data_IF_357881991389
#
_entry.id   IF_357881991389
#
_cell.length_a   1.000
_cell.length_b   1.000
_cell.length_c   1.000
_cell.angle_alpha   90.00
_cell.angle_beta   90.00
_cell.angle_gamma   90.00
#
_symmetry.space_group_name_H-M   'P 1'
#
loop_
_entity.id
_entity.type
_entity.pdbx_description
1 polymer ?
#
# COMPACT_ATOMS: atom_id res chain seq x y z
N UNK A 1 -17.24 14.82 35.69
CA UNK A 1 -17.36 13.61 35.84
C UNK A 1 -16.04 12.96 35.25
N UNK A 2 -14.94 12.88 36.11
CA UNK A 2 -13.38 12.44 35.82
C UNK A 2 -13.36 10.28 35.99
N UNK A 3 -14.28 9.93 36.22
CA UNK A 3 -14.20 8.90 36.10
C UNK A 3 -14.74 8.40 34.49
N UNK A 4 -15.66 8.76 33.77
CA UNK A 4 -15.64 8.51 32.46
C UNK A 4 -14.46 8.81 31.26
N UNK A 5 -13.83 9.67 31.67
CA UNK A 5 -12.82 10.27 30.78
C UNK A 5 -11.72 9.21 31.09
N UNK A 6 -11.34 8.82 32.07
CA UNK A 6 -10.47 7.60 32.72
C UNK A 6 -10.91 6.53 32.38
N UNK A 7 -12.06 5.97 32.15
CA UNK A 7 -12.46 4.95 31.68
C UNK A 7 -12.33 4.79 29.81
N UNK A 8 -12.87 5.91 29.02
CA UNK A 8 -12.20 6.08 28.02
C UNK A 8 -10.73 5.56 27.84
N UNK A 9 -9.98 6.59 28.20
CA UNK A 9 -8.30 6.67 27.91
C UNK A 9 -8.21 5.20 28.46
N UNK A 10 -7.96 4.49 29.60
CA UNK A 10 -7.80 3.07 29.93
C UNK A 10 -8.02 1.79 28.75
N UNK A 11 -9.11 2.30 27.91
CA UNK A 11 -9.70 1.83 27.17
C UNK A 11 -8.38 1.26 25.62
N UNK A 12 -8.10 2.38 25.58
CA UNK A 12 -7.18 2.52 24.57
C UNK A 12 -6.03 1.64 24.52
N UNK A 13 -5.34 1.53 26.19
CA UNK A 13 -4.09 0.75 26.55
C UNK A 13 -4.78 -1.17 26.62
N UNK A 14 -5.84 -1.54 26.20
CA UNK A 14 -6.25 -3.09 26.77
C UNK A 14 -5.40 -3.88 26.03
N UNK A 15 -4.67 -4.29 26.31
CA UNK A 15 -3.79 -5.08 25.20
C UNK A 15 -4.19 -6.71 25.35
N UNK A 16 -3.80 -7.93 25.25
CA UNK A 16 -3.96 -9.27 25.51
C UNK A 16 -2.60 -9.37 26.06
N UNK A 17 -1.77 -10.04 27.24
CA UNK A 17 -0.73 -10.46 27.94
C UNK A 17 0.25 -10.95 26.52
N UNK A 18 0.85 -10.17 26.46
CA UNK A 18 2.31 -10.65 25.23
C UNK A 18 3.93 -11.02 25.41
N UNK A 19 3.80 -12.09 25.66
CA UNK A 19 5.31 -12.82 26.22
C UNK A 19 6.16 -12.43 25.47
N UNK A 20 6.05 -12.56 24.35
CA UNK A 20 7.74 -11.99 23.53
C UNK A 20 8.03 -10.23 23.95
N UNK A 21 6.81 -9.70 24.74
CA UNK A 21 7.19 -8.35 24.04
C UNK A 21 7.99 -7.57 24.91
N UNK A 22 8.90 -6.47 24.76
CA UNK A 22 9.63 -5.55 25.84
C UNK A 22 8.77 -4.93 26.76
N UNK A 23 7.61 -4.44 26.43
CA UNK A 23 6.94 -4.90 28.09
C UNK A 23 6.40 -5.70 28.91
N UNK A 24 6.89 -7.33 28.55
CA UNK A 24 6.97 -8.50 29.42
C UNK A 24 8.85 -8.16 30.26
N UNK A 25 9.32 -8.48 29.09
CA UNK A 25 10.82 -8.16 30.10
C UNK A 25 10.98 -7.19 30.96
N UNK A 26 10.90 -5.81 30.12
CA UNK A 26 11.00 -5.12 31.72
C UNK A 26 9.98 -5.21 33.08
N UNK A 27 8.67 -5.63 32.94
CA UNK A 27 8.45 -6.48 34.09
C UNK A 27 9.04 -7.41 34.86
N UNK A 28 9.65 -8.59 34.28
CA UNK A 28 10.66 -9.27 34.80
C UNK A 28 11.92 -8.99 35.24
N UNK A 29 12.71 -7.88 34.36
CA UNK A 29 13.85 -7.44 34.99
C UNK A 29 13.47 -6.61 36.27
N UNK A 30 12.35 -5.95 36.24
CA UNK A 30 11.61 -5.24 37.74
C UNK A 30 11.88 -5.92 38.87
N UNK A 31 10.97 -7.18 38.44
CA UNK A 31 10.58 -8.24 39.58
C UNK A 31 11.75 -8.02 40.16
N UNK A 32 12.91 -8.76 39.09
CA UNK A 32 14.33 -9.27 39.84
C UNK A 32 15.27 -8.18 40.49
N UNK A 33 15.54 -6.72 39.95
CA UNK A 33 16.16 -6.14 40.24
C UNK A 33 15.21 -5.52 41.82
N UNK A 34 14.18 -5.15 41.78
CA UNK A 34 14.01 -4.97 43.32
C UNK A 34 13.81 -6.12 44.50
N UNK A 35 14.04 -7.30 43.95
CA UNK A 35 13.50 -8.71 45.03
C UNK A 35 12.10 -9.15 45.07
N UNK A 36 11.46 -8.34 44.17
CA UNK A 36 10.08 -8.94 44.59
C UNK A 36 9.60 -10.05 43.52
N UNK A 37 9.29 -10.91 44.52
CA UNK A 37 8.76 -12.30 42.99
C UNK A 37 7.74 -12.25 42.11
N UNK A 38 7.00 -10.72 42.48
CA UNK A 38 5.92 -10.79 41.25
C UNK A 38 6.28 -9.07 41.12
N UNK A 39 5.62 -8.73 39.58
CA UNK A 39 5.62 -7.30 38.82
C UNK A 39 4.49 -7.50 38.27
N UNK A 40 3.68 -6.60 37.85
CA UNK A 40 2.61 -6.37 37.83
C UNK A 40 2.42 -5.22 36.80
N UNK A 41 1.65 -5.20 35.13
CA UNK A 41 1.41 -3.75 34.83
C UNK A 41 -0.24 -3.91 34.52
N UNK A 42 -0.78 -3.61 35.55
CA UNK A 42 -2.22 -3.41 35.35
C UNK A 42 -2.79 -1.73 35.03
N UNK A 43 -3.66 -2.33 33.87
CA UNK A 43 -4.79 -1.12 33.32
C UNK A 43 -5.86 -1.26 33.95
N UNK A 44 -6.40 -0.59 34.62
CA UNK A 44 -7.97 0.04 35.53
C UNK A 44 -8.53 0.88 34.87
N UNK A 45 -10.13 -0.04 34.61
CA UNK A 45 -10.83 0.47 33.78
C UNK A 45 -12.29 0.15 34.48
N UNK A 46 -13.00 1.15 35.00
CA UNK A 46 -14.23 1.74 35.91
C UNK A 46 -13.97 0.70 37.65
N UNK A 47 -14.29 -0.79 37.46
CA UNK A 47 -14.05 -1.46 37.93
C UNK A 47 -13.49 -2.92 37.30
N UNK A 48 -12.48 -2.96 36.49
CA UNK A 48 -12.02 -4.37 36.30
C UNK A 48 -10.54 -3.93 35.88
N UNK A 49 -10.13 -4.76 36.82
CA UNK A 49 -8.78 -4.84 36.46
C UNK A 49 -8.28 -5.97 35.34
N UNK A 50 -7.15 -5.44 34.51
CA UNK A 50 -6.67 -5.91 33.34
C UNK A 50 -5.18 -5.78 33.54
N UNK A 51 -4.46 -6.80 33.52
CA UNK A 51 -3.31 -7.49 34.02
C UNK A 51 -2.83 -7.53 32.22
N UNK A 52 -1.50 -6.70 31.62
CA UNK A 52 -1.60 -6.75 30.58
C UNK A 52 -0.21 -6.81 30.32
N UNK A 53 0.71 -7.10 31.23
CA UNK A 53 1.54 -7.89 31.44
C UNK A 53 2.67 -8.02 33.23
N UNK A 54 3.24 -9.53 32.81
CA UNK A 54 3.15 -10.36 34.81
C UNK A 54 4.96 -11.22 34.87
N UNK A 55 5.30 -10.72 36.11
CA UNK A 55 6.48 -11.46 36.15
C UNK A 55 5.94 -12.34 37.60
N UNK A 56 6.75 -13.80 37.46
CA UNK A 56 6.76 -14.60 38.22
C UNK A 56 4.84 -15.12 38.57
N UNK A 57 3.71 -14.88 38.04
CA UNK A 57 2.61 -15.42 37.78
C UNK A 57 2.05 -15.29 36.30
N UNK A 58 1.48 -15.47 36.13
CA UNK A 58 0.55 -15.66 35.14
C UNK A 58 -0.77 -14.44 35.00
N UNK A 59 -0.86 -13.34 33.89
CA UNK A 59 -1.68 -12.52 34.05
C UNK A 59 -3.63 -13.40 34.97
N UNK A 60 -3.56 -14.30 34.13
CA UNK A 60 -4.82 -14.93 34.29
C UNK A 60 -4.94 -15.45 35.63
N UNK A 61 -4.04 -15.66 36.41
CA UNK A 61 -4.06 -16.17 37.79
C UNK A 61 -4.17 -14.54 38.75
N UNK A 62 -3.85 -13.58 38.45
CA UNK A 62 -3.86 -12.70 39.55
C UNK A 62 -5.24 -12.26 39.58
N UNK A 63 -5.19 -12.09 41.15
CA UNK A 63 -6.66 -12.39 42.08
C UNK A 63 -7.10 -11.16 41.83
N UNK A 64 -8.16 -10.39 42.24
CA UNK A 64 -8.65 -9.29 42.31
C UNK A 64 -7.78 -8.12 43.57
N UNK A 65 -6.88 -7.18 42.59
CA UNK A 65 -5.93 -5.98 42.95
C UNK A 65 -6.95 -4.92 42.77
N UNK A 66 -8.06 -4.82 42.26
CA UNK A 66 -8.83 -3.74 41.16
C UNK A 66 -9.26 -2.26 42.55
N UNK A 67 -8.94 -2.70 43.55
CA UNK A 67 -9.73 -1.89 44.99
C UNK A 67 -8.45 -1.31 45.19
N UNK A 68 -6.38 -2.05 45.12
CA UNK A 68 -5.69 -1.64 45.93
C UNK A 68 -4.76 -0.66 45.03
N UNK A 69 -5.07 -1.15 43.00
CA UNK A 69 -4.55 -0.35 42.31
C UNK A 69 -5.30 0.56 42.49
N UNK A 70 -6.31 0.84 42.08
CA UNK A 70 -7.86 2.09 42.46
C UNK A 70 -6.93 3.51 43.80
N UNK A 71 -6.64 2.86 44.57
CA UNK A 71 -5.95 3.69 45.80
C UNK A 71 -4.37 4.23 45.39
N UNK A 72 -3.79 3.57 44.85
CA UNK A 72 -2.35 4.15 44.00
C UNK A 72 -2.87 5.34 42.85
N UNK A 73 -4.04 4.83 42.19
CA UNK A 73 -4.19 5.68 40.82
C UNK A 73 -4.92 6.92 40.97
N UNK A 74 -5.76 6.75 42.50
CA UNK A 74 -6.47 8.00 42.50
C UNK A 74 -5.79 9.32 43.22
N UNK A 75 -4.91 8.59 44.16
CA UNK A 75 -3.70 9.40 44.96
C UNK A 75 -2.53 10.12 43.93
N UNK A 76 -2.67 9.59 42.95
CA UNK A 76 -1.79 9.88 41.51
C UNK A 76 0.13 9.78 42.06
N UNK A 77 -0.01 9.29 42.96
CA UNK A 77 1.60 9.28 43.98
C UNK A 77 1.96 7.22 43.92
N UNK A 78 2.97 7.28 44.02
CA UNK A 78 3.86 5.87 44.12
C UNK A 78 3.37 5.70 45.52
N UNK A 79 2.51 4.22 45.84
CA UNK A 79 2.97 3.76 47.34
C UNK A 79 3.38 2.69 47.77
N UNK A 80 3.54 2.36 49.13
CA UNK A 80 3.70 1.17 49.90
C UNK A 80 2.18 0.86 50.76
N UNK A 81 1.78 -0.10 50.14
CA UNK A 81 0.45 -0.59 51.15
C UNK A 81 0.98 -2.13 51.42
N UNK A 82 0.50 -2.27 53.08
CA UNK A 82 0.48 -3.21 53.48
C UNK A 82 -0.96 -3.54 52.97
N UNK A 83 -0.85 -5.15 52.49
CA UNK A 83 -2.45 -5.77 51.81
C UNK A 83 -2.61 -6.50 52.18
N UNK A 84 -3.57 -7.72 51.91
CA UNK A 84 -3.71 -9.43 52.41
C UNK A 84 -4.62 -9.77 50.86
N UNK A 85 -3.77 -10.00 50.01
CA UNK A 85 -4.58 -9.99 48.76
C UNK A 85 -3.58 -11.86 48.44
N UNK A 86 -4.66 -12.78 47.88
CA UNK A 86 -4.15 -14.27 47.05
C UNK A 86 -3.47 -13.49 45.79
N UNK A 87 -2.79 -13.93 45.23
CA UNK A 87 -2.30 -14.06 44.11
C UNK A 87 -1.61 -15.35 43.52
N UNK A 88 -2.04 -15.97 42.54
CA UNK A 88 -1.74 -17.55 42.33
C UNK A 88 -1.81 -17.94 44.02
N UNK A 89 -0.67 -18.57 44.04
CA UNK A 89 -0.68 -20.04 45.35
C UNK A 89 -0.26 -19.60 46.57
N UNK A 90 -0.34 -18.29 46.71
CA UNK A 90 0.61 -17.06 47.68
C UNK A 90 0.07 -16.44 48.07
N UNK A 91 -0.03 -15.64 49.30
CA UNK A 91 -0.45 -14.39 49.94
C UNK A 91 0.40 -13.68 49.30
N UNK A 92 0.03 -12.45 49.43
CA UNK A 92 1.18 -10.84 49.38
C UNK A 92 0.48 -10.27 50.60
N UNK A 93 1.30 -9.45 51.03
CA UNK A 93 1.28 -8.82 52.08
C UNK A 93 1.56 -7.70 52.25
N UNK A 94 2.84 -6.90 51.17
CA UNK A 94 3.13 -6.16 50.85
C UNK A 94 3.05 -6.12 49.44
N UNK A 95 2.39 -4.35 48.94
CA UNK A 95 1.92 -4.14 47.38
C UNK A 95 3.00 -2.59 47.50
N UNK A 96 3.74 -2.55 46.52
CA UNK A 96 4.17 -1.37 46.07
C UNK A 96 3.67 -0.93 44.61
N UNK A 97 3.15 -0.02 44.74
CA UNK A 97 2.11 0.40 43.44
C UNK A 97 2.84 2.06 42.98
N UNK A 98 2.90 1.89 41.86
CA UNK A 98 3.36 2.94 40.77
C UNK A 98 2.32 3.26 40.51
N UNK A 99 1.58 4.93 40.23
CA UNK A 99 0.45 4.96 38.93
C UNK A 99 0.74 5.35 37.57
N UNK A 100 0.22 4.64 36.69
CA UNK A 100 0.63 4.78 35.38
C UNK A 100 -0.15 5.52 34.37
N UNK A 101 0.11 6.55 34.00
CA UNK A 101 -0.67 7.66 33.37
C UNK A 101 -0.47 7.55 32.04
N UNK A 102 -1.46 7.70 31.09
CA UNK A 102 -1.75 7.42 29.59
C UNK A 102 -1.58 8.85 29.14
N UNK A 103 -1.73 8.90 27.91
CA UNK A 103 -0.99 10.24 27.01
C UNK A 103 -2.15 11.53 27.15
N UNK A 104 -3.11 11.31 27.33
CA UNK A 104 -4.12 12.34 28.06
C UNK A 104 -3.55 13.10 29.57
N UNK A 105 -2.66 12.67 30.35
CA UNK A 105 -2.47 13.35 31.55
C UNK A 105 -2.99 12.04 32.84
N UNK A 106 -3.83 11.36 32.27
CA UNK A 106 -4.80 10.60 33.36
C UNK A 106 -4.23 9.35 33.62
N UNK A 107 -4.17 8.72 35.41
CA UNK A 107 -3.99 7.84 35.77
C UNK A 107 -4.88 6.65 34.82
N UNK A 108 -4.28 5.90 34.01
CA UNK A 108 -4.72 4.68 33.53
C UNK A 108 -4.51 3.25 33.98
N UNK A 109 -3.85 3.01 35.06
CA UNK A 109 -2.84 1.84 35.75
C UNK A 109 -2.10 1.99 36.84
N UNK A 110 -1.51 0.50 36.96
CA UNK A 110 -0.18 1.11 37.81
C UNK A 110 0.57 -0.29 37.01
N UNK A 111 1.56 0.23 37.28
CA UNK A 111 2.92 -0.33 37.85
C UNK A 111 3.17 -0.91 39.19
N UNK A 112 3.35 -2.31 39.51
CA UNK A 112 2.93 -2.90 40.94
C UNK A 112 3.99 -4.10 41.34
N UNK A 113 4.75 -4.11 42.31
CA UNK A 113 6.00 -5.03 43.13
C UNK A 113 5.12 -5.88 44.53
N UNK A 114 4.93 -6.80 44.27
CA UNK A 114 4.09 -7.58 45.22
C UNK A 114 5.15 -8.64 45.77
N UNK A 115 5.14 -8.74 47.35
CA UNK A 115 5.42 -9.45 48.35
C UNK A 115 5.14 -10.25 49.21
N UNK A 116 5.88 -11.56 49.80
CA UNK A 116 4.61 -12.38 50.45
C UNK A 116 5.09 -12.29 52.04
N UNK A 117 6.23 -11.09 52.26
CA UNK A 117 6.74 -10.85 53.29
C UNK A 117 6.00 -9.00 53.50
N UNK A 118 6.08 -9.14 54.54
CA UNK A 118 6.26 -7.13 54.70
C UNK A 118 7.06 -6.60 54.92
N UNK A 119 7.47 -6.16 53.38
CA UNK A 119 8.59 -4.89 53.67
C UNK A 119 8.45 -3.73 53.15
N UNK A 120 9.65 -2.68 53.57
CA UNK A 120 9.87 -1.29 53.23
C UNK A 120 10.46 -1.19 52.07
N UNK A 121 10.44 -0.42 51.62
CA UNK A 121 10.63 0.38 50.47
C UNK A 121 11.25 1.53 50.54
N UNK A 122 12.50 1.80 50.41
CA UNK A 122 13.60 3.23 50.06
C UNK A 122 13.08 4.27 49.26
N UNK A 123 13.46 5.40 50.23
CA UNK A 123 13.24 7.09 49.06
C UNK A 123 13.59 6.31 47.72
N UNK A 124 15.14 5.85 47.55
CA UNK A 124 15.59 5.62 46.67
C UNK A 124 15.51 4.27 45.64
N UNK A 125 14.95 3.40 46.41
CA UNK A 125 13.64 2.53 45.53
C UNK A 125 12.71 2.73 44.98
N UNK A 126 11.82 3.80 45.55
CA UNK A 126 11.33 4.16 44.79
C UNK A 126 11.29 5.41 43.84
N UNK A 127 12.36 5.63 43.50
CA UNK A 127 12.72 6.92 42.44
C UNK A 127 13.28 6.12 41.41
N UNK A 128 13.86 4.69 41.74
CA UNK A 128 14.63 3.79 40.96
C UNK A 128 12.56 3.01 40.01
N UNK A 129 11.75 2.74 40.88
CA UNK A 129 10.55 2.55 40.17
C UNK A 129 9.63 3.68 39.69
N UNK A 130 10.18 5.09 39.80
CA UNK A 130 9.46 5.75 39.10
C UNK A 130 9.78 6.38 37.71
N UNK A 131 11.40 5.92 37.48
CA UNK A 131 12.36 6.23 36.23
C UNK A 131 12.07 4.45 35.42
N UNK A 132 11.59 3.39 36.32
CA UNK A 132 11.53 1.99 35.70
C UNK A 132 9.61 2.42 34.78
N UNK A 133 8.98 3.25 35.90
CA UNK A 133 7.56 3.71 35.32
C UNK A 133 7.75 4.36 34.30
N UNK A 134 8.50 5.13 33.59
CA UNK A 134 8.77 6.07 32.75
C UNK A 134 8.61 5.03 31.42
N UNK A 135 9.50 3.88 31.27
CA UNK A 135 9.76 3.18 30.29
C UNK A 135 8.77 2.30 30.15
N UNK A 136 8.06 2.09 31.15
CA UNK A 136 6.59 1.18 30.97
C UNK A 136 5.94 1.71 30.20
N UNK A 137 5.92 2.98 30.84
CA UNK A 137 4.64 3.99 29.74
C UNK A 137 4.90 4.49 28.63
N UNK A 138 6.20 4.81 28.43
CA UNK A 138 6.67 4.65 26.78
C UNK A 138 6.15 3.62 25.98
N UNK A 139 6.96 2.51 26.32
CA UNK A 139 6.11 0.63 25.90
C UNK A 139 4.44 0.54 25.88
N UNK A 140 3.92 1.24 26.75
CA UNK A 140 2.22 1.05 26.37
C UNK A 140 1.54 2.35 25.27
N UNK A 141 2.44 3.21 25.39
CA UNK A 141 2.52 4.35 24.12
C UNK A 141 2.58 3.70 22.43
N UNK A 142 3.77 3.26 22.54
CA UNK A 142 3.96 2.33 21.40
C UNK A 142 3.05 1.27 21.18
N UNK A 143 2.78 0.37 21.71
CA UNK A 143 1.61 -0.32 21.78
C UNK A 143 0.41 0.04 21.47
N UNK A 144 0.06 1.26 21.63
CA UNK A 144 -1.15 2.40 21.70
C UNK A 144 -1.19 2.46 19.89
N UNK A 145 -0.24 3.00 19.98
CA UNK A 145 0.36 3.40 18.38
C UNK A 145 0.14 2.17 17.05
N UNK A 146 1.00 1.15 17.96
CA UNK A 146 1.18 -0.03 16.48
C UNK A 146 -0.59 -0.67 16.55
N UNK A 147 -0.88 -0.36 17.59
CA UNK A 147 -2.82 -0.75 17.65
C UNK A 147 -3.43 -0.14 16.47
N UNK A 148 -3.71 1.30 16.79
CA UNK A 148 -4.05 2.09 16.01
C UNK A 148 -4.21 2.06 14.86
N UNK A 149 -2.98 1.89 14.46
CA UNK A 149 -2.04 1.55 12.60
C UNK A 149 -2.89 0.12 12.10
N UNK A 150 -2.75 -0.62 12.88
CA UNK A 150 -3.74 -1.85 12.69
C UNK A 150 -4.74 -2.14 12.76
N UNK A 151 -5.89 -0.87 13.22
CA UNK A 151 -6.89 -1.09 13.30
C UNK A 151 -7.35 -0.23 12.21
N UNK A 152 -6.33 0.97 11.56
CA UNK A 152 -6.90 1.57 10.98
C UNK A 152 -6.60 0.62 9.28
N UNK A 153 -5.87 0.10 9.63
CA UNK A 153 -5.18 -0.98 8.19
C UNK A 153 -6.29 -2.14 7.92
N UNK A 154 -6.90 -2.40 9.01
CA UNK A 154 -8.02 -3.93 9.08
C UNK A 154 -9.22 -3.26 8.28
N UNK A 155 -9.55 -2.06 9.31
CA UNK A 155 -10.87 -1.20 8.67
C UNK A 155 -10.56 -0.91 7.40
N UNK A 156 -9.87 -0.09 6.30
CA UNK A 156 -9.73 -0.23 5.38
C UNK A 156 -9.46 -1.55 4.85
N UNK A 157 -9.49 -2.60 4.99
CA UNK A 157 -8.74 -3.55 4.00
C UNK A 157 -10.80 -4.19 3.78
N UNK A 158 -11.65 -4.57 5.31
CA UNK A 158 -12.58 -4.74 4.79
C UNK A 158 -13.31 -4.01 4.01
N UNK A 159 -13.26 -1.97 3.93
CA UNK A 159 -13.94 -1.10 3.32
C UNK A 159 -13.48 -1.57 2.16
N UNK A 160 -12.27 -1.50 1.37
CA UNK A 160 -11.71 -2.05 0.07
C UNK A 160 -12.58 -3.40 -0.08
N UNK A 161 -12.38 -4.07 0.62
CA UNK A 161 -13.29 -5.94 -0.29
C UNK A 161 -14.59 -5.00 -0.46
N UNK A 162 -15.46 -4.68 0.54
CA UNK A 162 -16.95 -4.06 0.17
C UNK A 162 -16.69 -3.58 -1.04
N UNK A 163 -15.87 -2.52 -1.53
CA UNK A 163 -15.88 -1.52 -2.04
C UNK A 163 -15.34 -2.34 -3.76
N UNK A 164 -14.87 -3.41 -3.67
CA UNK A 164 -14.83 -4.40 -4.62
C UNK A 164 -15.82 -5.03 -4.97
N UNK A 165 -16.55 -5.35 -4.53
CA UNK A 165 -18.13 -5.92 -4.40
C UNK A 165 -19.73 -4.84 -4.64
N UNK A 166 -19.21 -4.14 -4.33
CA UNK A 166 -20.01 -2.93 -4.64
C UNK A 166 -20.22 -2.53 -5.65
N UNK A 167 -18.90 -2.71 -6.67
CA UNK A 167 -18.79 -1.69 -8.07
C UNK A 167 -18.41 -0.22 -7.33
N UNK A 168 -17.58 0.17 -6.65
CA UNK A 168 -16.91 1.85 -5.97
C UNK A 168 -15.65 1.53 -6.56
N UNK A 169 -15.07 0.49 -7.11
CA UNK A 169 -13.82 0.55 -7.73
C UNK A 169 -14.71 1.39 -9.13
N UNK A 170 -13.21 2.14 -9.92
CA UNK A 170 -14.11 2.53 -11.00
C UNK A 170 -12.66 3.04 -12.16
N UNK A 171 -12.98 2.66 -13.09
CA UNK A 171 -11.65 3.24 -13.99
C UNK A 171 -11.04 4.23 -14.89
N UNK A 172 -10.16 5.34 -14.39
CA UNK A 172 -9.72 6.06 -14.91
C UNK A 172 -9.37 5.67 -15.84
N UNK A 173 -9.60 6.73 -17.49
CA UNK A 173 -8.59 6.59 -18.56
C UNK A 173 -7.46 6.95 -18.53
N UNK A 174 -6.07 7.08 -18.77
CA UNK A 174 -5.27 7.83 -19.46
C UNK A 174 -4.57 7.67 -20.89
N UNK A 175 -4.72 8.72 -21.78
CA UNK A 175 -4.44 8.39 -22.91
C UNK A 175 -2.73 7.99 -23.38
N UNK A 176 -2.88 6.99 -24.31
CA UNK A 176 -1.67 6.66 -24.76
C UNK A 176 -1.67 7.09 -26.01
N UNK A 177 -0.61 8.28 -26.34
CA UNK A 177 -0.25 8.75 -27.72
C UNK A 177 1.01 8.21 -28.65
N UNK A 178 0.19 8.24 -30.03
CA UNK A 178 1.48 7.88 -30.64
C UNK A 178 2.21 9.47 -31.23
N UNK A 179 3.80 8.84 -31.12
CA UNK A 179 4.52 10.18 -31.13
C UNK A 179 4.58 11.05 -32.48
N UNK A 180 4.48 10.14 -33.56
CA UNK A 180 4.63 10.85 -34.90
C UNK A 180 3.45 11.47 -35.20
N UNK A 181 2.35 10.83 -34.79
CA UNK A 181 0.57 11.01 -35.27
C UNK A 181 0.04 11.88 -34.73
N UNK A 182 0.68 12.14 -33.27
CA UNK A 182 -0.44 12.69 -32.29
C UNK A 182 -1.46 12.34 -32.03
N UNK A 183 -1.65 11.18 -32.33
CA UNK A 183 -3.74 10.22 -31.92
C UNK A 183 -3.19 9.65 -30.69
N UNK A 184 -4.27 9.35 -29.94
CA UNK A 184 -4.48 8.84 -29.02
C UNK A 184 -4.29 7.48 -30.12
N UNK A 185 -3.69 6.10 -29.62
CA UNK A 185 -3.63 5.07 -29.66
C UNK A 185 -3.63 3.71 -28.95
N UNK A 186 -3.73 4.61 -27.83
CA UNK A 186 -4.81 3.41 -26.66
C UNK A 186 -4.87 4.38 -25.44
N UNK A 187 -5.60 3.65 -24.20
CA UNK A 187 -5.84 3.78 -22.97
C UNK A 187 -5.86 2.95 -21.86
N UNK A 188 -4.72 3.90 -20.77
CA UNK A 188 -4.26 3.05 -19.99
C UNK A 188 -5.42 3.06 -18.67
N UNK A 189 -6.01 1.91 -17.98
CA UNK A 189 -7.28 1.90 -16.99
C UNK A 189 -6.63 2.36 -16.07
N UNK A 190 -6.50 2.80 -14.99
CA UNK A 190 -6.40 3.30 -13.72
C UNK A 190 -7.37 3.38 -12.41
N UNK A 191 -7.31 2.72 -11.60
CA UNK A 191 -8.02 2.16 -10.69
C UNK A 191 -8.30 3.39 -10.25
N UNK A 192 -9.68 3.33 -9.73
CA UNK A 192 -10.09 4.85 -8.55
C UNK A 192 -11.28 4.25 -7.44
N UNK A 193 -10.91 4.26 -6.53
CA UNK A 193 -11.85 4.40 -5.64
C UNK A 193 -12.93 5.03 -4.77
N UNK A 194 -13.89 5.05 -4.97
CA UNK A 194 -15.65 5.91 -4.74
C UNK A 194 -15.30 5.72 -3.00
N UNK A 195 -14.87 6.48 -2.57
CA UNK A 195 -14.93 6.04 -0.76
C UNK A 195 -16.27 6.96 -0.63
N UNK A 196 -17.16 6.57 0.20
CA UNK A 196 -18.00 7.39 1.07
C UNK A 196 -17.59 8.34 1.43
N UNK A 197 -17.44 8.55 2.23
CA UNK A 197 -16.40 9.75 3.26
C UNK A 197 -15.61 10.46 2.56
N UNK A 198 -14.33 9.87 1.85
CA UNK A 198 -13.32 10.52 1.76
C UNK A 198 -12.97 11.02 -0.08
N UNK A 199 -14.11 10.66 -0.86
CA UNK A 199 -14.27 10.75 -2.09
C UNK A 199 -13.35 10.51 -2.70
N UNK A 200 -12.76 10.33 -3.90
CA UNK A 200 -12.35 9.90 -4.75
C UNK A 200 -10.66 9.52 -4.32
N UNK A 201 -10.10 8.24 -4.52
CA UNK A 201 -9.37 7.61 -3.97
C UNK A 201 -8.18 7.49 -5.10
N UNK A 202 -6.82 7.46 -5.17
CA UNK A 202 -5.94 6.93 -6.24
C UNK A 202 -5.15 6.04 -5.74
N UNK A 203 -4.56 5.22 -6.50
CA UNK A 203 -4.40 3.60 -6.17
C UNK A 203 -3.52 3.97 -5.37
N UNK A 204 -2.71 4.73 -5.14
CA UNK A 204 -1.50 4.99 -3.82
C UNK A 204 -1.88 4.93 -2.41
N UNK A 205 -3.53 5.20 -2.38
CA UNK A 205 -3.64 5.24 -1.18
C UNK A 205 -4.20 3.89 -0.64
N UNK A 206 -4.52 2.90 -1.49
CA UNK A 206 -5.34 1.78 -1.00
C UNK A 206 -4.59 0.67 -1.83
N UNK A 207 -3.77 0.81 -2.77
CA UNK A 207 -2.78 -0.51 -3.43
C UNK A 207 -1.95 -1.15 -2.82
N UNK A 208 -1.12 -0.47 -1.92
CA UNK A 208 -0.51 -0.96 -0.85
C UNK A 208 -1.15 -2.19 0.22
N UNK A 209 -2.20 -1.61 0.14
CA UNK A 209 -3.00 -2.62 1.03
C UNK A 209 -3.61 -4.02 0.49
N UNK A 210 -3.92 -3.69 -0.41
CA UNK A 210 -4.78 -5.15 -1.13
C UNK A 210 -3.50 -5.80 -1.93
N UNK A 211 -1.85 -5.54 -2.07
CA UNK A 211 -1.33 -6.15 -2.59
C UNK A 211 -0.48 -7.05 -1.67
N UNK A 212 -0.51 -6.94 -0.28
CA UNK A 212 -0.13 -7.69 1.12
C UNK A 212 -1.26 -9.01 0.81
N UNK A 213 -2.33 -9.02 0.19
CA UNK A 213 -3.42 -9.81 0.02
C UNK A 213 -3.63 -10.61 -1.52
N UNK A 214 -4.40 -11.48 -1.09
CA UNK A 214 -5.29 -11.96 -2.38
C UNK A 214 -6.31 -10.97 -2.89
N UNK A 215 -6.74 -9.81 -2.13
CA UNK A 215 -7.48 -8.84 -2.98
C UNK A 215 -7.22 -8.25 -4.21
N UNK A 216 -6.02 -7.82 -4.10
CA UNK A 216 -5.74 -7.08 -5.45
C UNK A 216 -5.62 -8.20 -6.79
N UNK A 217 -6.25 -9.46 -6.70
CA UNK A 217 -6.57 -10.12 -7.98
C UNK A 217 -8.20 -9.99 -8.45
N UNK A 218 -8.54 -9.96 -7.20
CA UNK A 218 -10.37 -8.99 -7.18
C UNK A 218 -10.47 -7.90 -7.32
N UNK A 219 -9.42 -6.89 -7.22
CA UNK A 219 -9.40 -5.04 -7.76
C UNK A 219 -9.46 -5.82 -9.12
N UNK A 220 -7.97 -6.14 -9.46
CA UNK A 220 -7.56 -6.41 -10.40
C UNK A 220 -9.05 -6.75 -12.06
N UNK A 221 -9.47 -7.89 -11.55
CA UNK A 221 -10.53 -8.32 -12.33
C UNK A 221 -12.02 -7.42 -12.62
N UNK A 222 -12.05 -6.42 -11.47
CA UNK A 222 -13.05 -5.70 -10.87
C UNK A 222 -12.73 -4.36 -12.24
N UNK A 223 -11.88 -3.61 -11.72
CA UNK A 223 -11.07 -2.68 -13.15
C UNK A 223 -10.64 -3.40 -14.38
N UNK A 224 -10.75 -4.40 -15.05
CA UNK A 224 -10.08 -5.21 -15.89
C UNK A 224 -12.10 -5.20 -16.34
N UNK A 225 -12.85 -5.74 -16.00
CA UNK A 225 -14.54 -5.55 -15.82
C UNK A 225 -15.02 -4.45 -16.26
N UNK A 226 -14.36 -3.13 -15.40
CA UNK A 226 -15.07 -1.86 -15.71
C UNK A 226 -14.50 -0.96 -16.83
N UNK A 227 -13.48 -1.73 -17.24
CA UNK A 227 -12.63 -0.85 -18.26
C UNK A 227 -13.18 -1.91 -19.55
N UNK A 228 -13.26 -2.47 -19.67
CA UNK A 228 -13.59 -3.36 -21.07
C UNK A 228 -14.65 -2.77 -21.04
N UNK A 229 -15.79 -2.57 -20.53
CA UNK A 229 -17.26 -2.14 -20.56
C UNK A 229 -17.16 -1.01 -21.40
N UNK A 230 -16.60 -0.19 -20.47
CA UNK A 230 -16.26 1.76 -21.14
C UNK A 230 -15.43 1.40 -22.58
N UNK A 231 -13.94 0.83 -22.63
CA UNK A 231 -13.55 0.64 -23.97
C UNK A 231 -14.20 0.02 -25.26
N UNK A 232 -14.91 -0.66 -24.99
CA UNK A 232 -16.21 -1.61 -26.00
C UNK A 232 -16.53 -0.64 -27.12
N UNK A 233 -17.38 0.60 -26.85
CA UNK A 233 -17.79 1.41 -27.96
C UNK A 233 -16.93 2.25 -28.01
N UNK A 234 -15.30 2.00 -27.48
CA UNK A 234 -14.56 3.15 -28.00
C UNK A 234 -13.73 2.04 -29.05
N UNK A 235 -13.50 1.32 -28.68
CA UNK A 235 -12.89 -0.43 -29.86
C UNK A 235 -14.19 -0.14 -31.36
N UNK A 236 -15.13 -0.17 -30.63
CA UNK A 236 -15.98 -0.17 -32.34
C UNK A 236 -16.15 0.75 -33.15
N UNK A 237 -15.49 2.28 -32.50
CA UNK A 237 -14.85 3.35 -33.53
C UNK A 237 -13.85 3.38 -34.12
N UNK A 238 -12.84 2.68 -33.56
CA UNK A 238 -11.62 2.71 -33.78
C UNK A 238 -11.22 1.36 -33.50
N UNK A 239 -11.05 0.33 -33.98
CA UNK A 239 -10.16 -1.07 -33.87
C UNK A 239 -9.05 -0.70 -33.83
N UNK A 240 -8.08 -0.24 -33.74
CA UNK A 240 -6.52 0.04 -33.36
C UNK A 240 -6.44 0.78 -32.32
N UNK A 241 -7.26 1.02 -31.71
CA UNK A 241 -7.10 1.32 -30.38
C UNK A 241 -6.79 0.17 -29.11
N UNK A 242 -5.94 0.40 -28.13
CA UNK A 242 -5.57 -0.81 -27.68
C UNK A 242 -6.15 0.15 -26.17
N UNK A 243 -6.86 -1.27 -25.25
CA UNK A 243 -6.69 -0.87 -23.70
C UNK A 243 -5.93 -1.75 -23.17
N UNK A 244 -5.15 -0.55 -22.03
CA UNK A 244 -3.88 -1.06 -21.60
C UNK A 244 -4.47 -1.36 -19.80
N UNK A 245 -4.44 -2.67 -18.99
CA UNK A 245 -4.87 -2.53 -17.89
C UNK A 245 -3.64 -3.54 -17.01
N UNK A 246 -3.65 -2.76 -15.77
CA UNK A 246 -2.35 -3.18 -14.81
C UNK A 246 -2.72 -4.53 -14.32
N UNK A 247 -1.86 -5.79 -13.93
CA UNK A 247 -2.32 -7.06 -13.92
C UNK A 247 -1.04 -7.21 -12.68
N UNK A 248 -1.92 -7.49 -11.66
CA UNK A 248 -0.37 -7.94 -10.42
C UNK A 248 0.20 -9.16 -10.45
N UNK A 249 1.00 -9.36 -10.26
CA UNK A 249 1.95 -11.17 -10.52
C UNK A 249 1.24 -12.08 -9.65
N UNK A 250 0.31 -11.57 -8.76
CA UNK A 250 -0.56 -12.25 -7.70
C UNK A 250 -1.27 -13.36 -8.65
N UNK A 251 -1.81 -12.97 -9.84
CA UNK A 251 -3.00 -13.55 -10.56
C UNK A 251 -2.00 -14.96 -11.03
N UNK A 252 -0.67 -15.15 -11.30
CA UNK A 252 -0.18 -16.04 -11.56
C UNK A 252 0.34 -17.28 -10.42
N UNK A 253 -0.36 -17.12 -9.58
CA UNK A 253 -1.08 -18.39 -8.34
C UNK A 253 -1.73 -18.92 -8.14
N UNK A 254 -3.20 -18.56 -9.02
CA UNK A 254 -4.10 -18.86 -9.02
C UNK A 254 -4.14 -19.51 -10.47
N UNK A 255 -4.72 -20.92 -10.25
CA UNK A 255 -4.72 -21.91 -11.52
C UNK A 255 -5.48 -21.46 -12.56
N UNK A 256 -6.59 -20.69 -12.16
CA UNK A 256 -7.87 -20.00 -13.01
C UNK A 256 -7.53 -18.78 -13.69
N UNK A 257 -6.20 -18.26 -13.44
CA UNK A 257 -6.16 -16.98 -13.53
C UNK A 257 -6.43 -16.37 -15.03
N UNK A 258 -5.55 -17.43 -16.30
CA UNK A 258 -6.31 -17.22 -17.71
C UNK A 258 -7.58 -17.40 -17.97
N UNK A 259 -8.45 -17.93 -17.68
CA UNK A 259 -9.55 -18.18 -17.44
C UNK A 259 -10.09 -17.01 -16.89
N UNK A 260 -10.36 -16.66 -15.76
CA UNK A 260 -10.85 -15.44 -14.98
C UNK A 260 -10.57 -14.23 -16.11
N UNK A 261 -9.38 -13.66 -16.32
CA UNK A 261 -9.04 -12.30 -17.08
C UNK A 261 -9.82 -12.63 -18.82
N UNK A 262 -9.59 -13.81 -19.25
CA UNK A 262 -10.31 -13.78 -20.10
C UNK A 262 -11.60 -13.89 -20.65
N UNK A 263 -12.40 -14.08 -19.57
CA UNK A 263 -14.03 -13.81 -18.99
C UNK A 263 -14.50 -12.84 -18.70
N UNK A 264 -13.86 -11.85 -18.00
CA UNK A 264 -13.68 -10.65 -17.77
C UNK A 264 -14.00 -9.82 -19.14
N UNK A 265 -12.93 -9.78 -19.88
CA UNK A 265 -12.36 -9.44 -21.69
C UNK A 265 -14.03 -9.32 -22.23
N UNK A 266 -14.08 -10.89 -22.53
CA UNK A 266 -14.74 -11.73 -23.10
C UNK A 266 -16.67 -10.92 -22.65
N UNK A 267 -16.50 -10.79 -21.49
CA UNK A 267 -18.12 -10.23 -21.04
C UNK A 267 -18.39 -8.85 -21.75
N UNK A 268 -17.56 -7.97 -21.69
CA UNK A 268 -17.29 -6.90 -22.88
C UNK A 268 -17.77 -6.45 -24.09
N UNK A 269 -17.38 -8.23 -24.77
CA UNK A 269 -17.69 -8.46 -25.98
C UNK A 269 -16.41 -7.22 -27.26
N UNK A 270 -14.99 -7.16 -26.18
CA UNK A 270 -13.58 -6.85 -26.94
C UNK A 270 -13.01 -8.07 -27.50
N UNK A 271 -12.10 -8.36 -28.17
CA UNK A 271 -11.61 -9.13 -28.26
C UNK A 271 -10.28 -9.70 -27.67
N UNK A 272 -9.64 -10.31 -27.37
CA UNK A 272 -8.08 -10.24 -26.07
C UNK A 272 -6.83 -9.56 -27.22
N UNK A 273 -7.31 -9.30 -28.35
CA UNK A 273 -6.24 -8.89 -29.21
C UNK A 273 -6.14 -7.37 -28.74
N UNK A 274 -7.15 -6.49 -28.67
CA UNK A 274 -7.47 -4.99 -27.95
C UNK A 274 -7.25 -4.80 -26.62
N UNK A 275 -6.37 -5.90 -25.97
CA UNK A 275 -5.95 -5.47 -24.63
C UNK A 275 -4.60 -5.75 -24.53
N UNK A 276 -3.77 -4.64 -23.32
CA UNK A 276 -2.45 -4.60 -23.05
C UNK A 276 -2.75 -5.18 -21.52
N UNK A 277 -1.70 -6.22 -21.09
CA UNK A 277 -2.01 -6.53 -19.92
C UNK A 277 -0.43 -5.99 -19.39
N UNK A 278 -0.41 -4.96 -18.43
CA UNK A 278 0.77 -4.27 -17.80
C UNK A 278 0.93 -5.06 -16.50
N UNK A 279 2.27 -5.58 -16.50
CA UNK A 279 2.97 -6.32 -15.69
C UNK A 279 4.06 -5.60 -14.87
N UNK A 280 4.44 -5.52 -13.56
CA UNK A 280 5.49 -4.82 -13.35
C UNK A 280 6.94 -5.47 -13.19
N UNK A 281 8.03 -4.87 -13.61
CA UNK A 281 9.16 -5.83 -13.73
C UNK A 281 9.84 -6.42 -12.42
N UNK A 282 9.45 -5.68 -11.48
CA UNK A 282 9.72 -6.11 -9.99
C UNK A 282 8.91 -7.47 -9.96
N UNK A 283 7.77 -7.30 -9.99
CA UNK A 283 7.01 -8.55 -9.77
C UNK A 283 7.31 -9.59 -10.43
N UNK A 284 7.85 -9.57 -11.90
CA UNK A 284 8.17 -10.64 -12.93
C UNK A 284 9.43 -11.55 -12.17
N UNK A 285 10.15 -10.95 -11.84
CA UNK A 285 11.39 -11.42 -11.17
C UNK A 285 11.64 -12.68 -10.41
N UNK A 286 10.23 -12.50 -9.73
CA UNK A 286 10.10 -13.32 -8.17
C UNK A 286 9.23 -14.44 -8.92
N UNK A 287 8.90 -14.78 -10.03
CA UNK A 287 7.86 -15.64 -10.23
C UNK A 287 8.88 -16.57 -10.86
N UNK A 288 7.87 -17.83 -10.57
CA UNK A 288 8.27 -19.15 -11.36
C UNK A 288 7.92 -19.96 -12.79
N UNK A 289 8.19 -21.07 -13.16
CA UNK A 289 8.00 -21.68 -14.40
C UNK A 289 6.40 -22.02 -14.80
N UNK A 290 5.36 -21.91 -14.06
CA UNK A 290 4.20 -21.73 -13.80
C UNK A 290 3.69 -20.23 -14.42
N UNK A 291 3.89 -19.24 -14.06
CA UNK A 291 3.74 -17.93 -14.39
C UNK A 291 4.11 -18.05 -16.19
N UNK A 292 5.71 -18.40 -16.38
CA UNK A 292 5.68 -18.53 -17.92
C UNK A 292 4.49 -19.19 -18.82
N UNK A 293 3.97 -20.28 -18.61
CA UNK A 293 3.24 -21.03 -19.09
C UNK A 293 1.83 -20.36 -18.75
N UNK A 294 1.57 -19.67 -18.10
CA UNK A 294 0.12 -19.33 -18.04
C UNK A 294 0.53 -17.80 -18.82
N UNK A 295 1.58 -16.63 -18.67
CA UNK A 295 1.39 -15.58 -19.86
C UNK A 295 1.40 -16.02 -21.20
N UNK A 296 2.07 -16.93 -21.47
CA UNK A 296 2.19 -17.67 -22.79
C UNK A 296 0.59 -18.34 -23.33
N UNK A 297 -0.26 -18.93 -22.12
CA UNK A 297 -1.40 -19.29 -22.06
C UNK A 297 -1.88 -17.75 -22.64
N UNK A 298 -1.64 -16.58 -22.30
CA UNK A 298 -2.45 -15.28 -22.28
C UNK A 298 -2.73 -14.92 -23.66
N UNK A 299 -1.03 -14.92 -24.05
CA UNK A 299 -0.80 -14.86 -25.35
C UNK A 299 -1.49 -15.63 -26.51
N UNK A 300 -1.14 -16.85 -26.17
CA UNK A 300 -2.50 -17.80 -27.12
C UNK A 300 -4.14 -17.47 -27.59
N UNK A 301 -4.45 -16.44 -26.23
CA UNK A 301 -5.77 -16.16 -26.75
C UNK A 301 -5.81 -14.92 -27.26
N UNK A 302 -4.56 -14.43 -27.43
CA UNK A 302 -4.23 -13.37 -28.36
C UNK A 302 -4.20 -11.57 -27.25
N UNK A 303 -3.88 -11.81 -25.97
CA UNK A 303 -3.44 -10.73 -25.20
C UNK A 303 -2.10 -10.22 -25.01
N UNK A 304 -2.10 -9.25 -25.33
CA UNK A 304 -0.39 -8.34 -25.55
C UNK A 304 -0.16 -8.16 -23.73
N UNK A 305 1.39 -8.65 -23.26
CA UNK A 305 2.21 -8.59 -22.49
C UNK A 305 2.65 -7.51 -22.66
N UNK A 306 3.09 -6.34 -21.63
CA UNK A 306 3.68 -5.43 -21.61
C UNK A 306 4.21 -5.24 -20.43
N UNK A 307 5.79 -5.05 -20.41
CA UNK A 307 6.52 -4.65 -18.65
C UNK A 307 6.30 -2.94 -18.59
N UNK A 308 5.81 -3.21 -17.51
CA UNK A 308 5.99 -1.80 -16.88
C UNK A 308 7.03 -1.37 -15.75
N UNK A 309 7.19 -0.08 -15.34
CA UNK A 309 8.23 0.42 -14.87
C UNK A 309 9.58 -0.08 -15.43
N UNK A 310 9.68 0.10 -16.59
CA UNK A 310 11.45 -1.00 -16.98
C UNK A 310 12.25 0.31 -17.07
N UNK A 311 13.22 0.07 -16.07
CA UNK A 311 14.72 1.09 -16.24
C UNK A 311 14.88 1.50 -14.56
N UNK A 312 13.85 1.31 -13.81
CA UNK A 312 14.26 1.82 -12.60
C UNK A 312 14.99 0.81 -11.62
N UNK A 313 15.25 -0.49 -11.96
CA UNK A 313 16.39 -1.65 -11.56
C UNK A 313 15.52 -2.88 -11.48
N UNK A 314 16.87 -3.97 -11.56
CA UNK A 314 16.68 -4.83 -11.06
C UNK A 314 16.85 -6.12 -12.27
N UNK A 315 16.21 -5.61 -13.56
CA UNK A 315 16.31 -6.97 -14.58
C UNK A 315 17.20 -7.34 -15.09
N UNK A 316 17.64 -8.33 -15.12
CA UNK A 316 18.80 -9.04 -15.90
C UNK A 316 18.02 -9.03 -17.23
N UNK A 317 18.49 -8.35 -18.51
CA UNK A 317 18.86 -8.81 -19.67
C UNK A 317 18.13 -9.71 -19.98
N UNK A 318 18.91 -10.96 -19.33
CA UNK A 318 18.69 -12.45 -19.82
C UNK A 318 17.13 -13.28 -19.29
N UNK A 319 16.72 -12.11 -17.66
CA UNK A 319 15.14 -12.67 -17.58
C UNK A 319 14.36 -12.36 -18.94
N UNK A 320 14.40 -11.18 -19.12
CA UNK A 320 13.42 -10.17 -20.23
C UNK A 320 13.62 -11.07 -21.80
N UNK A 321 14.71 -11.76 -22.04
CA UNK A 321 14.89 -12.74 -22.93
C UNK A 321 13.99 -14.19 -22.81
N UNK A 322 13.53 -14.72 -21.50
CA UNK A 322 12.74 -15.75 -21.36
C UNK A 322 11.68 -15.18 -21.54
N UNK A 323 10.92 -14.14 -21.44
CA UNK A 323 9.63 -13.71 -20.90
C UNK A 323 9.22 -13.68 -21.96
N UNK A 324 8.16 -14.56 -22.40
CA UNK A 324 6.88 -13.77 -23.54
C UNK A 324 6.04 -12.52 -23.32
N UNK A 325 6.89 -11.41 -23.65
CA UNK A 325 6.83 -10.25 -23.54
C UNK A 325 6.46 -9.50 -25.30
N UNK A 326 5.43 -8.32 -25.19
CA UNK A 326 5.41 -7.98 -26.36
C UNK A 326 5.66 -6.52 -26.17
N UNK A 327 5.99 -5.85 -25.18
CA UNK A 327 6.11 -4.35 -25.11
C UNK A 327 7.12 -4.20 -23.45
N UNK A 328 7.54 -3.03 -23.58
CA UNK A 328 7.38 -2.30 -22.43
C UNK A 328 7.86 -0.50 -22.24
N UNK A 329 7.18 -0.82 -21.07
CA UNK A 329 7.10 1.43 -20.65
C UNK A 329 8.27 1.41 -20.00
N UNK A 330 9.03 2.37 -20.50
CA UNK A 330 9.72 3.28 -20.44
C UNK A 330 9.92 4.22 -19.06
N UNK A 331 9.80 3.88 -17.83
CA UNK A 331 9.38 4.68 -16.75
C UNK A 331 9.75 6.18 -16.57
N UNK A 332 8.92 6.92 -16.28
CA UNK A 332 9.32 8.60 -15.90
C UNK A 332 10.85 8.72 -15.38
N UNK A 333 11.68 8.19 -14.83
CA UNK A 333 12.92 8.72 -13.90
C UNK A 333 13.58 8.99 -15.29
N UNK A 334 13.72 7.95 -16.43
CA UNK A 334 14.39 8.25 -17.85
C UNK A 334 13.82 9.40 -18.53
N UNK A 335 12.66 9.55 -18.39
CA UNK A 335 11.85 10.32 -18.90
C UNK A 335 12.06 11.94 -18.61
N UNK A 336 12.20 12.12 -17.14
CA UNK A 336 13.13 12.94 -16.08
C UNK A 336 14.51 13.53 -16.38
N UNK A 337 15.08 12.47 -17.09
CA UNK A 337 16.22 12.78 -16.92
C UNK A 337 16.81 12.87 -18.64
N UNK A 338 15.86 13.38 -19.39
CA UNK A 338 15.97 13.57 -20.77
C UNK A 338 16.67 14.72 -21.13
N UNK A 339 17.79 15.10 -21.74
CA UNK A 339 18.56 16.10 -22.23
C UNK A 339 19.81 16.73 -21.32
N UNK A 340 19.77 15.48 -20.44
CA UNK A 340 21.10 14.54 -19.75
C UNK A 340 22.14 13.55 -20.88
N UNK A 341 23.17 14.09 -20.72
CA UNK A 341 24.28 13.05 -21.32
C UNK A 341 23.54 11.68 -21.31
N UNK A 342 23.56 11.45 -19.53
CA UNK A 342 23.35 9.54 -18.89
C UNK A 342 21.91 9.38 -19.66
N UNK A 343 20.78 10.26 -19.32
CA UNK A 343 19.21 9.98 -19.73
C UNK A 343 19.40 9.51 -21.20
N UNK A 344 19.79 10.42 -21.82
CA UNK A 344 19.70 10.56 -23.07
C UNK A 344 20.03 9.40 -23.77
N UNK A 345 21.53 8.70 -23.24
CA UNK A 345 22.57 7.34 -23.35
C UNK A 345 21.32 6.26 -23.13
N UNK A 346 20.93 6.52 -21.66
CA UNK A 346 19.82 5.42 -21.32
C UNK A 346 18.61 4.89 -22.34
N UNK A 347 17.86 6.01 -22.61
CA UNK A 347 16.74 5.76 -23.28
C UNK A 347 17.45 5.09 -25.20
N UNK A 348 18.39 5.83 -25.06
CA UNK A 348 18.96 4.89 -26.64
C UNK A 348 19.73 3.60 -26.67
N UNK A 349 20.07 3.33 -25.22
CA UNK A 349 20.56 1.84 -24.71
C UNK A 349 18.84 0.75 -24.57
N UNK A 350 17.90 1.87 -24.34
CA UNK A 350 17.07 0.38 -23.87
C UNK A 350 15.82 0.30 -25.59
N UNK A 351 16.09 1.82 -26.08
CA UNK A 351 15.17 1.42 -27.10
C UNK A 351 15.99 0.37 -28.52
N UNK A 352 17.23 0.63 -28.36
CA UNK A 352 18.08 -0.27 -29.03
C UNK A 352 17.73 -1.70 -28.05
N UNK A 353 18.05 -2.41 -27.13
CA UNK A 353 17.76 -3.41 -26.96
C UNK A 353 16.32 -4.02 -26.89
N UNK A 354 15.27 -2.80 -27.25
CA UNK A 354 13.56 -2.97 -27.19
C UNK A 354 13.64 -3.77 -28.60
N UNK A 355 13.93 -2.55 -29.83
CA UNK A 355 14.28 -2.62 -31.18
C UNK A 355 14.92 -4.28 -31.74
N UNK A 356 15.98 -5.00 -30.79
CA UNK A 356 16.69 -6.33 -31.52
C UNK A 356 16.00 -7.03 -30.67
N UNK A 357 14.77 -7.10 -29.49
CA UNK A 357 14.13 -8.27 -29.81
C UNK A 357 12.51 -7.96 -29.78
N UNK A 358 12.34 -7.07 -31.22
CA UNK A 358 10.99 -6.97 -31.68
C UNK A 358 9.83 -6.44 -30.58
N UNK A 359 10.15 -5.40 -29.94
CA UNK A 359 9.28 -5.13 -28.22
C UNK A 359 8.95 -3.80 -28.56
N UNK A 360 7.51 -3.31 -28.70
CA UNK A 360 6.96 -1.98 -28.80
C UNK A 360 7.76 -1.40 -27.22
N UNK A 361 7.42 -0.38 -27.62
CA UNK A 361 7.71 1.07 -26.32
C UNK A 361 7.38 1.89 -26.17
N UNK A 362 6.70 2.44 -25.20
CA UNK A 362 6.06 3.73 -24.59
C UNK A 362 6.68 4.42 -23.53
N UNK A 363 7.57 5.91 -24.06
CA UNK A 363 7.60 6.66 -22.71
C UNK A 363 6.74 7.20 -21.98
N UNK A 364 6.93 7.25 -20.87
CA UNK A 364 6.03 7.26 -19.66
C UNK A 364 6.57 8.65 -18.87
N UNK A 365 5.38 9.68 -18.49
CA UNK A 365 5.86 11.04 -17.67
C UNK A 365 6.25 12.14 -18.30
N UNK A 366 5.75 12.02 -19.69
CA UNK A 366 5.81 13.24 -20.70
C UNK A 366 5.42 14.06 -20.55
N UNK A 367 5.55 15.85 -19.85
CA UNK A 367 5.62 16.60 -19.23
C UNK A 367 5.67 18.11 -20.29
N UNK A 368 6.49 17.80 -20.74
CA UNK A 368 6.83 18.78 -21.68
C UNK A 368 6.88 18.79 -23.30
N UNK A 369 6.74 19.81 -24.31
CA UNK A 369 7.01 19.45 -25.86
C UNK A 369 8.48 19.26 -26.29
N UNK A 370 9.30 19.51 -25.70
CA UNK A 370 10.55 19.52 -25.84
C UNK A 370 10.67 17.80 -25.68
N UNK A 371 10.14 17.13 -24.21
CA UNK A 371 10.38 15.73 -24.07
C UNK A 371 10.10 14.79 -25.28
N UNK A 372 8.44 15.12 -26.02
CA UNK A 372 7.95 14.73 -27.11
C UNK A 372 9.14 14.84 -28.44
N UNK A 373 9.82 15.64 -28.76
CA UNK A 373 10.70 15.72 -29.69
C UNK A 373 11.64 14.66 -29.46
N UNK A 374 12.32 14.94 -28.22
CA UNK A 374 13.26 13.99 -28.02
C UNK A 374 13.34 12.76 -28.01
N UNK A 375 12.42 12.11 -27.38
CA UNK A 375 11.73 11.01 -27.19
C UNK A 375 11.33 10.55 -28.51
N UNK A 376 10.36 11.18 -29.65
CA UNK A 376 10.59 11.03 -30.81
C UNK A 376 11.55 10.97 -31.74
N UNK A 377 12.87 11.67 -31.73
CA UNK A 377 14.13 11.45 -32.39
C UNK A 377 14.64 10.52 -31.92
N UNK A 378 14.68 9.92 -30.49
CA UNK A 378 15.31 9.10 -30.03
C UNK A 378 14.82 7.29 -30.69
N UNK A 379 13.42 7.44 -31.26
CA UNK A 379 12.90 6.40 -31.67
C UNK A 379 11.55 5.66 -30.97
N UNK A 380 11.23 6.37 -29.77
CA UNK A 380 10.16 6.08 -29.21
C UNK A 380 8.86 6.15 -30.06
N UNK A 381 8.05 4.76 -30.29
CA UNK A 381 6.79 4.81 -30.94
C UNK A 381 5.44 5.85 -30.13
N UNK A 382 5.76 5.40 -29.21
CA UNK A 382 4.48 5.93 -28.23
C UNK A 382 4.81 6.36 -27.01
N UNK A 383 4.37 7.35 -26.57
CA UNK A 383 4.33 8.24 -24.84
C UNK A 383 2.87 8.40 -24.39
N UNK A 384 2.86 8.57 -22.80
CA UNK A 384 1.79 9.00 -22.15
C UNK A 384 2.30 9.93 -20.69
N UNK A 385 2.01 10.73 -20.50
CA UNK A 385 1.77 11.73 -19.38
C UNK A 385 0.98 12.83 -19.37
N UNK A 386 1.22 13.85 -18.95
CA UNK A 386 0.14 14.72 -18.59
C UNK A 386 0.42 15.48 -19.14
N UNK A 387 1.49 15.91 -20.02
CA UNK A 387 1.21 16.84 -21.67
C UNK A 387 0.34 16.70 -21.99
N UNK A 388 -0.83 15.61 -22.59
CA UNK A 388 -1.61 15.19 -22.74
C UNK A 388 -3.47 15.38 -21.86
N UNK A 389 -2.73 14.61 -21.16
CA UNK A 389 -3.62 14.39 -20.23
C UNK A 389 -3.48 13.84 -18.98
N UNK A 390 -4.05 13.73 -17.86
CA UNK A 390 -4.07 13.19 -16.75
C UNK A 390 -5.47 12.02 -16.63
N UNK A 391 -5.40 10.98 -16.13
CA UNK A 391 -5.71 9.88 -15.81
C UNK A 391 -7.23 10.52 -15.76
N UNK A 392 -8.67 10.33 -15.99
CA UNK A 392 -9.70 10.83 -16.17
C UNK A 392 -11.03 9.90 -16.54
N UNK A 393 -12.43 10.27 -15.99
CA UNK A 393 -13.38 9.54 -16.17
C UNK A 393 -13.99 9.17 -17.58
N UNK A 394 -14.14 8.58 -18.08
CA UNK A 394 -14.79 7.65 -19.48
C UNK A 394 -15.42 8.66 -19.79
N UNK A 395 -16.20 9.59 -19.66
CA UNK A 395 -17.31 11.02 -20.08
C UNK A 395 -16.34 11.92 -20.74
N UNK A 396 -15.13 12.30 -19.58
CA UNK A 396 -14.38 13.21 -19.79
C UNK A 396 -13.51 12.46 -21.58
N UNK A 397 -13.26 11.14 -21.55
CA UNK A 397 -12.29 10.43 -22.71
C UNK A 397 -13.04 10.45 -23.59
N UNK A 398 -14.61 9.75 -23.33
CA UNK A 398 -15.71 9.96 -24.62
C UNK A 398 -15.68 10.99 -25.62
N UNK A 399 -14.97 12.67 -24.74
CA UNK A 399 -15.27 14.10 -25.60
C UNK A 399 -14.05 13.73 -26.11
N UNK A 400 -12.92 13.64 -26.13
CA UNK A 400 -11.81 14.04 -26.39
C UNK A 400 -11.46 12.97 -27.47
N UNK A 401 -12.11 11.30 -27.40
CA UNK A 401 -11.38 11.08 -28.88
C UNK A 401 -12.09 11.13 -29.85
N UNK A 402 -11.15 10.73 -30.99
CA UNK A 402 -11.12 11.47 -32.15
C UNK A 402 -10.60 12.94 -32.84
N UNK A 403 -9.48 13.72 -31.64
CA UNK A 403 -9.38 15.16 -32.23
C UNK A 403 -7.83 14.28 -31.61
N UNK A 404 -6.87 15.08 -31.96
CA UNK A 404 -5.29 15.31 -31.50
C UNK A 404 -5.54 15.55 -30.36
N UNK A 405 -4.81 15.06 -28.74
CA UNK A 405 -4.63 15.73 -27.88
C UNK A 405 -3.90 17.08 -27.51
N UNK A 406 -4.93 18.31 -27.36
CA UNK A 406 -4.48 19.42 -27.55
C UNK A 406 -2.60 19.48 -26.52
N UNK A 407 -2.21 20.00 -27.89
CA UNK A 407 -0.40 20.25 -26.48
C UNK A 407 -0.89 21.41 -26.62
N UNK A 408 -0.38 22.08 -25.31
CA UNK A 408 -0.81 23.66 -24.68
C UNK A 408 0.05 24.21 -25.70
N UNK A 409 0.36 24.84 -26.29
CA UNK A 409 1.26 26.10 -27.11
C UNK A 409 1.58 25.42 -28.22
N UNK A 410 1.38 24.64 -28.75
CA UNK A 410 1.76 24.86 -30.21
C UNK A 410 0.56 25.45 -31.26
N UNK A 411 1.01 26.29 -31.65
CA UNK A 411 0.08 26.96 -32.83
C UNK A 411 -0.26 26.04 -34.24
N UNK A 412 -1.14 25.76 -34.31
CA UNK A 412 -1.68 24.91 -35.42
C UNK A 412 -1.30 25.68 -36.57
N UNK A 413 -0.54 25.28 -37.28
CA UNK A 413 -0.26 26.22 -38.77
C UNK A 413 -0.74 24.54 -39.77
N UNK A 414 -1.98 24.93 -40.63
CA UNK A 414 -2.23 24.11 -41.75
C UNK A 414 -0.96 23.68 -42.08
N UNK A 415 -0.90 22.63 -42.42
CA UNK A 415 0.16 21.85 -43.27
C UNK A 415 -0.05 22.01 -44.74
N UNK A 416 0.11 22.50 -45.36
CA UNK A 416 0.21 23.28 -46.63
C UNK A 416 1.03 22.26 -47.51
N UNK A 417 0.05 21.43 -48.13
CA UNK A 417 -0.18 20.66 -49.28
C UNK A 417 1.03 20.72 -50.42
N UNK A 418 2.46 19.97 -50.35
CA UNK A 418 2.98 20.29 -51.85
C UNK A 418 3.40 19.34 -51.95
N UNK A 419 2.84 18.04 -52.87
CA UNK A 419 2.85 17.51 -53.69
C UNK A 419 2.77 18.19 -55.00
N UNK A 420 3.47 18.83 -55.30
CA UNK A 420 3.87 20.07 -56.55
C UNK A 420 4.68 20.62 -57.07
N UNK A 421 6.07 20.09 -56.69
CA UNK A 421 7.19 20.69 -57.19
C UNK A 421 8.09 19.39 -57.45
N UNK A 422 8.19 18.64 -58.37
CA UNK A 422 9.26 17.66 -59.07
C UNK A 422 8.75 17.50 -60.49
N UNK A 423 8.60 19.07 -61.22
CA UNK A 423 8.69 18.62 -62.59
C UNK A 423 9.60 19.94 -63.10
N UNK A 424 10.70 19.99 -63.53
CA UNK A 424 11.18 21.07 -64.11
C UNK A 424 12.74 21.41 -63.72
N UNK A 425 13.33 20.34 -64.23
CA UNK A 425 14.91 20.28 -63.96
C UNK A 425 15.71 18.99 -64.50
N UNK A 426 14.91 18.86 -65.92
CA UNK A 426 16.07 18.42 -67.20
C UNK A 426 15.35 18.83 -68.59
N UNK A 427 16.27 19.96 -68.79
CA UNK A 427 16.80 20.53 -70.12
C UNK A 427 18.04 21.20 -70.55
#
# INVERSE_FOLDING_TARGET
MPSSRRHRSALHYLVPPDRTSALQQSVELLAKYFGFPIALVNVVDDNVQHTIAGAGVHPRQVGNLATVCRDVIDDARPQVLEIDVAVGDRRMLTYVGLPLVGREGLPIGTLCLLHPERRGFSARQLQDLAAAGGIVQEQLELRRLEREDLRLTVANALALGEAIDTGRITAHFQPVVGLVSGRTVGLEALARWEHPQLGLLSPSAFLPLAETSDMVVDLDLAVIGHAARHFAPWFRRDPRLRLHVNLSARHFEQADCVERIAGRVASAGIPSTAVDLEVTETAMLSTGPITTVQLHALRDLGFRIVLDDFGTGFSSVAHLMRMPVDGIKIDRSVTTALGSRTGDALLRALLSLAHDLDLDTCIEGVESPEQVEQANAAGCATGQGFLWSRPQPACRIDQQLGSPPAIPGQRTHPRADITSARRRAVR
#
